data_IF_897760620376
#
_entry.id   IF_897760620376
#
_cell.length_a   1.000
_cell.length_b   1.000
_cell.length_c   1.000
_cell.angle_alpha   90.00
_cell.angle_beta   90.00
_cell.angle_gamma   90.00
#
_symmetry.space_group_name_H-M   'P 1'
#
loop_
_entity.id
_entity.type
_entity.pdbx_description
1 polymer ?
#
# COMPACT_ATOMS: atom_id res chain seq x y z
N UNK A 1 13.19 -11.30 -1.07
CA UNK A 1 11.94 -11.07 -1.99
C UNK A 1 10.69 -10.08 -1.62
N UNK A 2 10.16 -9.51 -2.31
CA UNK A 2 9.57 -8.54 -2.53
C UNK A 2 8.17 -9.26 -2.26
N UNK A 3 7.29 -7.54 -1.27
CA UNK A 3 6.19 -8.32 -1.01
C UNK A 3 5.21 -8.76 -2.42
N UNK A 4 5.64 -7.76 -4.04
CA UNK A 4 4.89 -8.22 -5.06
C UNK A 4 4.68 -9.54 -5.05
N UNK A 5 5.98 -9.96 -5.08
CA UNK A 5 5.92 -11.27 -5.66
C UNK A 5 5.81 -12.62 -4.73
N UNK A 6 5.78 -12.32 -3.40
CA UNK A 6 5.15 -13.16 -2.48
C UNK A 6 3.56 -13.48 -3.20
N UNK A 7 2.72 -12.05 -2.98
CA UNK A 7 1.41 -11.60 -3.50
C UNK A 7 1.20 -12.83 -4.75
N UNK A 8 2.49 -12.59 -5.61
CA UNK A 8 1.86 -13.37 -7.08
C UNK A 8 2.14 -15.22 -6.69
N UNK A 9 3.53 -15.27 -6.01
CA UNK A 9 3.27 -16.83 -5.75
C UNK A 9 2.37 -17.33 -5.21
N UNK A 10 1.70 -17.04 -4.00
CA UNK A 10 0.78 -17.23 -3.05
C UNK A 10 -0.74 -17.85 -3.82
N UNK A 11 -1.31 -16.34 -4.55
CA UNK A 11 -2.08 -15.91 -5.86
C UNK A 11 -1.87 -17.39 -6.80
N UNK A 12 -0.96 -17.91 -7.38
CA UNK A 12 -0.89 -18.45 -8.16
C UNK A 12 -0.71 -20.20 -7.39
N UNK A 13 -0.30 -19.91 -6.55
CA UNK A 13 -0.67 -21.71 -5.77
C UNK A 13 -2.28 -21.56 -5.35
N UNK A 14 -2.40 -20.77 -4.82
CA UNK A 14 -4.37 -21.58 -4.68
C UNK A 14 -5.46 -21.37 -5.81
N UNK A 15 -4.74 -20.03 -6.96
CA UNK A 15 -5.79 -20.17 -7.93
C UNK A 15 -4.92 -19.92 -9.31
N UNK A 16 -4.89 -19.22 -10.13
CA UNK A 16 -4.13 -19.00 -11.60
C UNK A 16 -3.26 -17.99 -11.75
N UNK A 17 -2.61 -17.77 -12.51
CA UNK A 17 -1.39 -16.85 -13.21
C UNK A 17 -2.08 -15.55 -13.89
N UNK A 18 -3.44 -15.32 -14.19
CA UNK A 18 -3.98 -14.33 -14.61
C UNK A 18 -4.79 -13.80 -13.47
N UNK A 19 -4.90 -13.92 -12.71
CA UNK A 19 -5.63 -13.77 -10.92
C UNK A 19 -4.51 -13.39 -10.35
N UNK A 20 -3.19 -13.81 -10.28
CA UNK A 20 -2.27 -12.95 -9.66
C UNK A 20 -2.12 -11.76 -10.39
N UNK A 21 -2.02 -11.89 -11.60
CA UNK A 21 -1.60 -10.63 -12.55
C UNK A 21 -2.95 -9.60 -12.35
N UNK A 22 -3.95 -9.82 -12.29
CA UNK A 22 -5.24 -8.47 -11.81
C UNK A 22 -4.93 -8.63 -11.20
N UNK A 23 -4.72 -8.93 -9.49
CA UNK A 23 -4.30 -8.54 -8.55
C UNK A 23 -3.42 -7.59 -8.30
N UNK A 24 -2.39 -8.04 -8.85
CA UNK A 24 -0.70 -6.94 -8.98
C UNK A 24 -1.30 -5.64 -9.52
N UNK A 25 -1.74 -5.47 -10.94
CA UNK A 25 -2.28 -4.47 -11.26
C UNK A 25 -3.29 -3.59 -10.72
N UNK A 26 -4.44 -4.42 -9.96
CA UNK A 26 -5.37 -3.46 -9.48
C UNK A 26 -4.42 -3.04 -7.80
N UNK A 27 -3.12 -3.54 -7.29
CA UNK A 27 -2.62 -3.06 -6.42
C UNK A 27 -1.57 -1.57 -6.50
N UNK A 28 -1.31 -1.81 -7.96
CA UNK A 28 -0.73 -0.71 -8.74
C UNK A 28 -1.25 0.32 -8.94
N UNK A 29 -3.08 0.19 -9.54
CA UNK A 29 -3.94 1.26 -9.18
C UNK A 29 -4.36 1.66 -8.17
N UNK A 30 -4.42 1.37 -7.04
CA UNK A 30 -4.63 1.60 -6.02
C UNK A 30 -3.40 2.62 -5.18
N UNK A 31 -2.37 2.09 -5.53
CA UNK A 31 -1.01 3.09 -5.38
C UNK A 31 -0.74 4.21 -6.27
N UNK A 32 -1.21 4.22 -7.63
CA UNK A 32 -1.57 5.56 -8.21
C UNK A 32 -2.48 5.59 -7.92
N UNK A 33 -3.47 5.63 -7.50
CA UNK A 33 -4.50 6.61 -6.69
C UNK A 33 -4.13 6.90 -5.65
N UNK A 34 -3.19 6.74 -4.53
CA UNK A 34 -2.86 7.73 -3.70
C UNK A 34 -1.84 8.68 -3.85
N UNK A 35 -1.42 8.76 -5.35
CA UNK A 35 -0.42 9.49 -5.61
C UNK A 35 -1.05 10.89 -6.29
N UNK A 36 -2.70 11.40 -5.97
CA UNK A 36 -3.40 12.28 -6.55
C UNK A 36 -3.78 12.67 -5.05
N UNK A 37 -3.69 14.04 -5.82
CA UNK A 37 -4.04 15.37 -4.87
C UNK A 37 -4.83 15.32 -3.35
N UNK A 38 -5.77 14.24 -3.76
CA UNK A 38 -6.89 14.18 -3.12
C UNK A 38 -7.16 12.94 -2.04
N UNK A 39 -5.84 12.22 -2.87
CA UNK A 39 -6.00 11.19 -1.73
C UNK A 39 -4.72 10.33 -1.12
N UNK A 40 -3.80 11.20 -1.46
CA UNK A 40 -2.41 11.45 -0.24
C UNK A 40 -2.72 10.75 1.62
N UNK A 41 -3.47 10.74 1.45
CA UNK A 41 -3.81 10.55 3.03
C UNK A 41 -5.06 10.02 3.38
N UNK A 42 -5.51 8.78 2.74
CA UNK A 42 -6.30 7.91 2.46
C UNK A 42 -6.06 6.83 3.33
N UNK A 43 -6.99 6.28 4.54
CA UNK A 43 -6.54 5.21 5.37
C UNK A 43 -6.34 6.23 7.00
N UNK A 44 -5.67 5.23 7.42
CA UNK A 44 -5.36 5.76 9.27
C UNK A 44 -3.68 5.71 9.25
N UNK A 45 -3.61 7.07 9.77
CA UNK A 45 -2.17 7.18 9.86
C UNK A 45 -0.97 6.48 11.41
N UNK A 46 -0.36 6.03 10.91
CA UNK A 46 0.39 4.98 11.95
C UNK A 46 1.46 5.55 12.97
N UNK A 47 1.06 5.24 13.97
CA UNK A 47 1.86 5.67 15.17
C UNK A 47 3.51 5.08 14.97
N UNK A 48 4.16 6.00 15.73
CA UNK A 48 5.91 5.63 15.73
C UNK A 48 6.86 5.96 14.85
N UNK A 49 6.76 7.16 14.20
CA UNK A 49 6.99 7.61 12.77
C UNK A 49 7.16 8.73 12.94
N UNK A 50 7.01 9.22 14.35
CA UNK A 50 7.26 10.99 14.71
C UNK A 50 8.76 11.51 15.05
N UNK A 51 9.79 10.07 15.17
CA UNK A 51 11.08 10.22 15.37
C UNK A 51 12.12 10.96 14.49
N UNK A 52 12.93 11.73 14.47
CA UNK A 52 13.32 12.76 13.97
C UNK A 52 14.19 11.73 12.63
N UNK A 53 14.18 11.95 10.94
CA UNK A 53 13.48 12.87 10.82
C UNK A 53 11.94 12.08 10.64
N UNK A 54 11.13 12.99 11.12
CA UNK A 54 9.50 12.46 10.98
C UNK A 54 8.99 12.04 9.91
N UNK A 55 8.19 11.05 9.48
CA UNK A 55 7.89 10.53 8.48
C UNK A 55 5.95 10.44 8.97
N UNK A 56 5.32 10.94 7.87
CA UNK A 56 3.94 10.80 8.22
C UNK A 56 3.67 9.38 7.16
N UNK A 57 3.48 8.30 7.68
CA UNK A 57 3.36 6.97 7.54
C UNK A 57 2.33 6.50 7.74
N UNK A 58 1.32 6.05 6.97
CA UNK A 58 -0.29 5.72 6.69
C UNK A 58 -0.68 4.26 5.91
N UNK A 59 -1.41 3.48 6.46
CA UNK A 59 -2.29 2.34 6.40
C UNK A 59 -3.01 2.41 5.27
N UNK A 60 -3.51 2.17 4.13
CA UNK A 60 -4.81 1.74 3.46
C UNK A 60 -5.01 0.29 3.08
N UNK A 61 -6.15 0.35 3.63
CA UNK A 61 -6.94 -0.92 3.54
C UNK A 61 -7.77 -0.88 2.12
N UNK A 62 -7.48 -1.80 0.96
CA UNK A 62 -7.89 -1.67 -0.59
C UNK A 62 -8.22 -2.78 -1.15
N UNK A 63 -9.21 -3.36 -2.08
CA UNK A 63 -9.59 -4.48 -2.72
C UNK A 63 -10.63 -5.08 -1.89
N UNK A 64 -11.38 -4.49 -1.24
CA UNK A 64 -12.37 -4.74 -0.47
C UNK A 64 -12.09 -5.78 1.12
N UNK A 65 -11.09 -5.03 1.46
CA UNK A 65 -10.23 -5.85 3.06
C UNK A 65 -9.68 -6.67 2.34
N UNK A 66 -8.92 -7.12 1.73
CA UNK A 66 -7.99 -8.05 1.43
C UNK A 66 -6.71 -7.88 1.60
N UNK A 67 -6.52 -6.40 1.27
CA UNK A 67 -4.92 -6.29 0.80
C UNK A 67 -4.84 -4.77 1.44
N UNK A 68 -3.22 -4.32 2.24
CA UNK A 68 -3.29 -3.24 2.56
C UNK A 68 -1.77 -2.70 2.41
N UNK A 69 -2.05 -1.49 1.97
CA UNK A 69 -0.64 -1.06 1.80
C UNK A 69 0.14 0.35 2.62
N UNK A 70 0.59 -0.16 3.11
CA UNK A 70 1.76 0.70 3.95
C UNK A 70 2.41 2.14 3.50
N UNK A 71 2.18 3.45 3.06
CA UNK A 71 2.78 4.26 2.85
C UNK A 71 3.17 5.72 2.70
N UNK A 72 4.44 6.30 3.26
CA UNK A 72 5.05 7.44 3.41
C UNK A 72 4.10 8.79 2.69
N UNK A 73 3.54 10.18 2.88
CA UNK A 73 3.37 11.01 2.56
C UNK A 73 4.74 11.63 2.49
N UNK A 74 5.09 12.43 1.16
CA UNK A 74 6.16 13.04 0.98
C UNK A 74 5.68 14.92 0.65
N UNK A 75 6.49 15.61 0.72
CA UNK A 75 6.94 15.60 1.90
C UNK A 75 6.13 15.64 3.11
N UNK A 76 6.63 14.85 4.63
CA UNK A 76 5.85 14.57 5.81
C UNK A 76 5.39 15.81 5.84
N UNK A 77 4.02 15.96 6.55
CA UNK A 77 2.70 16.67 7.15
C UNK A 77 2.80 17.70 6.51
N UNK A 78 3.33 18.18 4.95
CA UNK A 78 2.92 19.06 4.06
C UNK A 78 1.17 19.55 3.68
N UNK A 79 1.18 20.32 3.93
CA UNK A 79 -0.68 21.00 3.35
C UNK A 79 -0.62 20.14 1.65
N UNK A 80 0.43 20.76 0.95
CA UNK A 80 0.39 19.77 -0.40
C UNK A 80 1.29 18.86 -0.39
N UNK A 81 1.32 17.66 -0.59
CA UNK A 81 1.87 16.34 -0.70
C UNK A 81 2.26 16.55 -2.21
N UNK A 82 3.73 16.11 -2.33
CA UNK A 82 4.16 16.28 -4.04
C UNK A 82 3.83 14.26 -4.56
N UNK A 83 4.08 13.59 -3.33
CA UNK A 83 4.53 12.26 -3.74
C UNK A 83 3.87 11.44 -2.75
N UNK A 84 3.67 10.38 -3.05
CA UNK A 84 3.64 8.96 -1.79
C UNK A 84 4.45 8.23 -2.15
N UNK A 85 5.01 7.33 -1.51
CA UNK A 85 5.90 6.15 -1.48
C UNK A 85 5.51 4.92 -1.38
N UNK A 86 5.15 3.98 -1.65
CA UNK A 86 4.59 2.62 -0.83
C UNK A 86 5.72 1.78 -0.78
N UNK A 87 5.44 1.66 1.11
CA UNK A 87 6.63 0.71 2.00
C UNK A 87 6.55 -0.81 1.63
N UNK A 88 5.59 -0.78 2.02
CA UNK A 88 4.97 -2.31 2.05
C UNK A 88 3.71 -2.57 1.55
N UNK A 89 2.97 -3.94 0.90
CA UNK A 89 1.94 -4.57 0.71
C UNK A 89 1.75 -6.01 1.22
N UNK A 90 0.41 -5.96 2.10
CA UNK A 90 0.55 -7.05 2.63
C UNK A 90 -1.23 -7.55 2.70
N UNK A 91 -1.39 -9.03 2.21
CA UNK A 91 -2.37 -9.85 2.44
C UNK A 91 -2.83 -10.52 3.84
N UNK A 92 -4.51 -9.51 4.38
CA UNK A 92 -4.56 -8.83 5.63
C UNK A 92 -4.96 -10.50 6.02
N UNK A 93 -5.37 -11.82 5.46
CA UNK A 93 -5.15 -13.46 5.64
C UNK A 93 -3.75 -14.00 6.18
N UNK A 94 -2.97 -13.39 6.11
CA UNK A 94 -1.57 -13.77 6.01
C UNK A 94 -1.09 -13.24 7.48
N UNK A 95 -1.86 -12.32 7.88
CA UNK A 95 -1.57 -11.94 9.61
C UNK A 95 -2.58 -12.58 10.86
N UNK A 96 -3.55 -13.36 10.63
CA UNK A 96 -4.44 -14.19 11.04
C UNK A 96 -3.83 -15.73 11.29
#
# INVERSE_FOLDING_TARGET
MSDMALIVEHVKKFNDGATARRIVNALFDEAERLGQDHFHRLGEELDGYDGPPAREVHRWVCLAGRYELHYEVLPAYAEEPSTIAILRVWDTRQDR
#
